data_IF_665273447350
#
_entry.id   IF_665273447350
#
_cell.length_a   1.000
_cell.length_b   1.000
_cell.length_c   1.000
_cell.angle_alpha   90.00
_cell.angle_beta   90.00
_cell.angle_gamma   90.00
#
_symmetry.space_group_name_H-M   'P 1'
#
loop_
_entity.id
_entity.type
_entity.pdbx_description
1 polymer ?
#
# COMPACT_ATOMS: atom_id res chain seq x y z
N UNK A 1 3.08 -19.49 19.10
CA UNK A 1 2.26 -18.70 19.18
C UNK A 1 2.16 -17.09 18.85
N UNK A 2 4.04 -16.89 18.75
CA UNK A 2 4.55 -15.65 18.29
C UNK A 2 4.54 -15.33 17.19
N UNK A 3 4.80 -16.74 16.39
CA UNK A 3 4.85 -16.89 14.87
C UNK A 3 3.09 -16.93 14.32
N UNK A 4 2.51 -17.02 14.97
CA UNK A 4 0.78 -16.82 14.39
C UNK A 4 0.87 -15.62 14.51
N UNK A 5 0.66 -14.45 15.72
CA UNK A 5 0.46 -13.36 15.67
C UNK A 5 0.98 -12.40 14.42
N UNK A 6 2.42 -12.95 14.39
CA UNK A 6 2.98 -12.16 13.66
C UNK A 6 2.68 -12.07 12.08
N UNK A 7 2.10 -13.48 12.18
CA UNK A 7 1.39 -13.88 10.59
C UNK A 7 0.03 -13.04 10.26
N UNK A 8 -0.60 -12.80 11.46
CA UNK A 8 -1.70 -12.12 11.38
C UNK A 8 -1.51 -10.59 10.79
N UNK A 9 -0.73 -10.00 11.88
CA UNK A 9 0.04 -8.90 11.44
C UNK A 9 -0.19 -8.47 10.04
N UNK A 10 1.29 -8.95 10.12
CA UNK A 10 1.84 -9.46 8.27
C UNK A 10 0.87 -9.01 7.56
N UNK A 11 -0.53 -10.02 7.37
CA UNK A 11 -2.03 -10.14 6.44
C UNK A 11 -2.42 -9.02 6.69
N UNK A 12 -2.63 -8.85 7.75
CA UNK A 12 -3.77 -7.27 8.03
C UNK A 12 -2.95 -6.31 7.40
N UNK A 13 -1.57 -5.98 7.45
CA UNK A 13 -0.60 -4.77 6.94
C UNK A 13 -0.76 -5.01 5.61
N UNK A 14 -0.60 -6.34 5.03
CA UNK A 14 -0.65 -6.53 3.20
C UNK A 14 -2.11 -6.36 2.50
N UNK A 15 -3.01 -6.31 3.26
CA UNK A 15 -4.53 -6.14 3.24
C UNK A 15 -4.65 -4.20 2.67
N UNK A 16 -4.17 -3.77 3.72
CA UNK A 16 -4.30 -2.65 4.02
C UNK A 16 -3.54 -1.80 3.05
N UNK A 17 -2.24 -2.43 2.50
CA UNK A 17 -1.30 -1.78 1.80
C UNK A 17 -2.37 -2.03 0.00
N UNK A 18 -2.79 -3.25 0.20
CA UNK A 18 -3.83 -3.28 -1.23
C UNK A 18 -4.13 -2.64 -1.66
N UNK A 19 -5.00 -2.51 -0.97
CA UNK A 19 -6.63 -1.25 -0.27
C UNK A 19 -6.05 0.31 -0.69
N UNK A 20 -4.85 1.02 -0.21
CA UNK A 20 -3.89 1.81 -0.19
C UNK A 20 -3.75 2.10 -2.07
N UNK A 21 -3.27 0.58 -2.74
CA UNK A 21 -2.83 0.97 -3.73
C UNK A 21 -4.18 1.03 -4.45
N UNK A 22 -5.40 0.10 -4.30
CA UNK A 22 -6.11 0.29 -5.04
C UNK A 22 -7.07 1.53 -5.61
N UNK A 23 -6.74 1.98 -4.21
CA UNK A 23 -7.37 3.58 -3.90
C UNK A 23 -6.36 4.67 -4.86
N UNK A 24 -5.13 4.40 -4.74
CA UNK A 24 -4.32 5.12 -5.80
C UNK A 24 -4.51 5.53 -7.39
N UNK A 25 -4.57 3.77 -7.90
CA UNK A 25 -5.22 3.20 -8.93
C UNK A 25 -6.86 3.97 -9.37
N UNK A 26 -6.88 4.36 -8.79
CA UNK A 26 -8.71 4.88 -8.71
C UNK A 26 -8.65 6.15 -8.98
N UNK A 27 -7.11 6.89 -8.50
CA UNK A 27 -7.41 8.69 -8.55
C UNK A 27 -7.93 8.81 -9.99
N UNK A 28 -7.93 10.10 -10.08
CA UNK A 28 -8.67 10.95 -11.41
C UNK A 28 -7.63 11.19 -12.08
N UNK A 29 -7.80 10.80 -13.48
CA UNK A 29 -6.66 10.76 -14.48
C UNK A 29 -5.58 11.40 -14.41
N UNK A 30 -6.20 13.39 -14.37
CA UNK A 30 -4.98 14.07 -13.93
C UNK A 30 -4.09 14.11 -13.01
N UNK A 31 -4.35 13.22 -11.86
CA UNK A 31 -3.80 13.18 -10.88
C UNK A 31 -2.84 12.15 -10.86
N UNK A 32 -1.23 12.43 -10.74
CA UNK A 32 0.02 11.63 -10.79
C UNK A 32 0.04 11.55 -9.62
N UNK A 33 0.79 9.80 -9.59
CA UNK A 33 0.78 8.92 -8.10
C UNK A 33 1.45 9.87 -6.91
N UNK A 34 2.57 10.82 -7.26
CA UNK A 34 3.15 11.36 -6.72
C UNK A 34 2.23 12.45 -5.97
N UNK A 35 1.53 13.05 -6.37
CA UNK A 35 0.44 13.97 -5.67
C UNK A 35 -0.80 12.92 -4.69
N UNK A 36 -1.00 12.26 -5.32
CA UNK A 36 -2.08 11.19 -4.87
C UNK A 36 -1.37 10.62 -3.24
N UNK A 37 0.04 10.57 -3.16
CA UNK A 37 0.98 9.74 -2.46
C UNK A 37 1.18 11.43 -1.13
N UNK A 38 0.93 12.62 -1.89
CA UNK A 38 1.28 13.56 -0.93
C UNK A 38 0.15 13.99 0.17
N UNK A 39 -0.90 13.35 -0.51
CA UNK A 39 -2.35 13.78 -0.01
C UNK A 39 -3.03 12.60 0.69
N UNK A 40 -2.07 11.62 0.58
CA UNK A 40 -2.21 10.30 1.69
C UNK A 40 -0.94 10.32 2.80
N UNK A 41 -0.25 11.20 2.81
CA UNK A 41 1.00 11.47 3.88
C UNK A 41 1.92 10.49 4.05
N UNK A 42 2.36 9.77 2.45
CA UNK A 42 3.24 8.96 2.26
C UNK A 42 4.25 9.17 1.07
N UNK A 43 5.33 8.57 0.96
CA UNK A 43 6.53 9.00 0.01
C UNK A 43 5.86 8.36 -0.99
N UNK A 44 6.35 8.09 -2.21
CA UNK A 44 6.33 8.27 -3.58
C UNK A 44 7.25 6.56 -3.32
N UNK A 45 8.45 6.39 -2.83
CA UNK A 45 8.95 5.62 -2.80
C UNK A 45 8.65 4.62 -1.56
N UNK A 46 7.52 4.68 -0.82
CA UNK A 46 6.95 3.72 0.22
C UNK A 46 5.85 3.16 -0.35
N UNK A 47 5.07 4.08 -1.58
CA UNK A 47 4.32 3.54 -1.99
C UNK A 47 4.39 2.44 -2.65
N UNK A 48 5.81 2.43 -3.70
CA UNK A 48 6.02 1.51 -5.08
C UNK A 48 6.71 0.35 -3.95
N UNK A 49 7.22 0.64 -2.80
CA UNK A 49 7.71 -0.37 -1.97
C UNK A 49 6.39 -1.45 -1.65
N UNK A 50 5.37 -0.81 -0.53
CA UNK A 50 4.35 -1.28 -0.80
C UNK A 50 3.55 -2.04 -1.94
N UNK A 51 3.51 -1.56 -3.25
CA UNK A 51 3.15 -2.09 -4.31
C UNK A 51 3.77 -3.61 -4.65
N UNK A 52 4.99 -3.07 -4.53
CA UNK A 52 5.93 -4.59 -4.64
C UNK A 52 5.30 -5.66 -3.38
N UNK A 53 5.30 -5.25 -2.61
CA UNK A 53 5.00 -6.28 -1.34
C UNK A 53 3.80 -7.24 -1.43
N UNK A 54 2.66 -6.26 -2.15
CA UNK A 54 1.68 -6.68 -2.38
C UNK A 54 1.49 -7.41 -3.55
N UNK A 55 2.41 -7.50 -4.72
CA UNK A 55 2.56 -8.07 -5.86
C UNK A 55 3.32 -9.82 -5.49
N UNK A 56 4.41 -9.45 -4.40
CA UNK A 56 4.93 -10.74 -4.09
C UNK A 56 4.18 -11.52 -3.08
N UNK A 57 3.12 -11.25 -2.73
CA UNK A 57 2.24 -11.57 -1.65
C UNK A 57 1.34 -13.26 -2.15
#
# INVERSE_FOLDING_TARGET
MKSQTSLIASQCRIQQWAKQIHDCQNRPADMQVSEWCEMNGITTANYYYRLRRVREA
#
